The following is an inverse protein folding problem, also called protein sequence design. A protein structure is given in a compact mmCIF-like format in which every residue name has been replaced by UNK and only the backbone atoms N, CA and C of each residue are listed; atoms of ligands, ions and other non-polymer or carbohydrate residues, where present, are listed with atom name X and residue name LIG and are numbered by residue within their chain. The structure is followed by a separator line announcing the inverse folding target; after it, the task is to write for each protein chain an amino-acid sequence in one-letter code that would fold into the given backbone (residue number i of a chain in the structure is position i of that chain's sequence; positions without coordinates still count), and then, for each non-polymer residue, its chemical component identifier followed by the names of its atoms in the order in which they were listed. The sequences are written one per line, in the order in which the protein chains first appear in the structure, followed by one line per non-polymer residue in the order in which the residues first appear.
data_IF_745717985975
#
_entry.id   IF_745717985975
#
_cell.length_a   1.000
_cell.length_b   1.000
_cell.length_c   1.000
_cell.angle_alpha   90.00
_cell.angle_beta   90.00
_cell.angle_gamma   90.00
#
_symmetry.space_group_name_H-M   'P 1'
#
loop_
_entity.id
_entity.type
_entity.pdbx_description
1 polymer ?
#
# COMPACT_ATOMS: atom_id res chain seq x y z
N UNK A 1 23.77 9.29 14.55
CA UNK A 1 24.45 8.65 15.23
C UNK A 1 24.10 7.07 16.02
N UNK A 2 23.09 6.61 16.43
CA UNK A 2 22.66 5.27 16.63
C UNK A 2 22.73 4.36 15.97
N UNK A 3 22.26 4.73 14.87
CA UNK A 3 22.19 3.97 13.76
C UNK A 3 23.32 3.18 12.98
N UNK A 4 24.64 4.36 12.93
CA UNK A 4 26.42 3.94 12.73
C UNK A 4 26.63 3.11 13.85
N UNK A 5 26.48 3.52 15.02
CA UNK A 5 26.79 2.32 16.37
C UNK A 5 26.08 0.96 15.85
N UNK A 6 25.20 1.16 15.64
CA UNK A 6 24.36 -0.93 15.42
C UNK A 6 25.05 -1.20 14.44
N UNK A 7 25.28 -0.22 13.11
CA UNK A 7 25.95 -0.79 12.35
C UNK A 7 27.18 -1.34 12.50
N UNK A 8 28.47 -0.43 13.07
CA UNK A 8 29.62 -0.63 13.14
C UNK A 8 29.52 -1.82 14.03
N UNK A 9 28.56 -2.37 15.41
CA UNK A 9 28.89 -3.47 16.55
C UNK A 9 28.05 -4.80 15.76
N UNK A 10 27.26 -4.23 14.73
CA UNK A 10 26.61 -5.54 14.02
C UNK A 10 27.65 -6.03 13.19
N UNK A 11 28.18 -4.69 12.60
CA UNK A 11 29.20 -5.21 11.10
C UNK A 11 30.56 -6.07 12.08
N UNK A 12 31.22 -5.74 13.52
CA UNK A 12 31.80 -6.25 14.18
C UNK A 12 31.79 -7.70 14.37
N UNK A 13 30.39 -8.35 14.68
CA UNK A 13 29.85 -9.46 15.08
C UNK A 13 29.77 -10.39 13.42
N UNK A 14 29.20 -9.93 12.56
CA UNK A 14 29.13 -10.59 11.13
C UNK A 14 30.62 -10.84 11.03
N UNK A 15 31.68 -10.06 10.90
CA UNK A 15 32.51 -10.30 10.57
C UNK A 15 33.73 -11.50 11.47
N UNK A 16 33.58 -11.08 12.97
CA UNK A 16 33.98 -12.35 13.35
C UNK A 16 33.29 -13.81 13.06
N UNK A 17 31.79 -14.00 13.00
CA UNK A 17 30.95 -14.59 12.45
C UNK A 17 31.61 -15.13 11.00
N UNK A 18 31.00 -14.21 9.96
CA UNK A 18 31.78 -15.24 8.45
C UNK A 18 33.27 -15.42 8.97
N UNK A 19 34.10 -15.11 9.23
CA UNK A 19 35.85 -15.50 9.20
C UNK A 19 35.50 -16.66 10.02
N UNK A 20 35.33 -17.23 11.24
CA UNK A 20 35.67 -18.57 11.74
C UNK A 20 34.15 -19.02 11.64
N UNK A 21 33.47 -19.01 10.90
CA UNK A 21 32.60 -19.70 9.74
C UNK A 21 33.28 -20.66 8.57
N UNK A 22 34.40 -20.42 8.31
CA UNK A 22 35.67 -20.79 7.08
C UNK A 22 36.48 -22.03 8.19
N UNK A 23 36.62 -21.57 9.51
CA UNK A 23 37.90 -21.92 10.13
C UNK A 23 37.17 -23.09 11.28
N UNK A 24 35.81 -23.62 10.98
CA UNK A 24 35.45 -24.43 11.80
C UNK A 24 35.45 -24.66 13.37
N UNK A 25 35.36 -23.27 13.67
CA UNK A 25 35.85 -23.18 15.42
C UNK A 25 34.47 -22.94 15.61
N UNK A 26 34.06 -23.84 16.64
CA UNK A 26 32.37 -23.41 17.43
C UNK A 26 32.48 -22.21 18.15
N UNK A 27 33.58 -22.14 19.01
CA UNK A 27 33.52 -21.38 20.53
C UNK A 27 33.29 -19.84 19.64
N UNK A 28 34.26 -19.30 18.82
CA UNK A 28 34.59 -17.99 18.15
C UNK A 28 33.04 -18.04 17.50
N UNK A 29 32.65 -18.69 16.36
CA UNK A 29 30.91 -18.41 15.85
C UNK A 29 30.27 -18.33 17.32
N UNK A 30 29.83 -18.95 18.00
CA UNK A 30 29.36 -18.41 19.67
C UNK A 30 29.44 -17.72 19.77
N UNK A 31 30.69 -16.28 19.59
CA UNK A 31 31.22 -15.60 20.50
C UNK A 31 30.21 -14.25 19.26
N UNK A 32 30.84 -14.36 17.82
CA UNK A 32 30.32 -13.67 16.57
C UNK A 32 28.75 -13.81 16.88
N UNK A 33 28.21 -14.62 16.68
CA UNK A 33 26.46 -14.41 17.45
C UNK A 33 25.91 -14.17 18.51
N UNK A 34 26.49 -14.15 19.39
CA UNK A 34 26.26 -13.31 20.98
C UNK A 34 26.69 -12.24 20.59
N UNK A 35 27.36 -11.48 20.07
CA UNK A 35 27.75 -10.18 20.08
C UNK A 35 26.37 -9.52 19.12
N UNK A 36 26.32 -10.12 17.72
CA UNK A 36 24.94 -9.77 17.06
C UNK A 36 23.82 -9.39 18.11
N UNK A 37 23.64 -10.69 18.46
CA UNK A 37 22.61 -10.87 19.59
C UNK A 37 22.31 -9.73 20.92
N UNK A 38 23.57 -9.81 21.35
CA UNK A 38 23.43 -8.65 22.75
C UNK A 38 23.35 -7.25 21.91
N UNK A 39 23.68 -7.31 20.66
CA UNK A 39 23.62 -5.65 20.22
C UNK A 39 22.46 -5.83 19.56
N UNK A 40 21.79 -6.34 18.98
CA UNK A 40 20.04 -6.58 18.70
C UNK A 40 19.09 -6.19 19.95
N UNK A 41 19.56 -6.84 21.45
CA UNK A 41 18.80 -6.79 22.11
C UNK A 41 19.07 -5.42 23.11
N UNK A 42 20.60 -5.32 23.14
CA UNK A 42 20.57 -3.36 23.48
C UNK A 42 19.89 -2.58 22.94
N UNK A 43 19.56 -2.50 21.26
CA UNK A 43 18.59 -1.62 20.54
C UNK A 43 17.67 -1.83 20.91
N UNK A 44 16.74 -3.08 20.98
CA UNK A 44 15.33 -2.75 20.89
C UNK A 44 14.78 -2.11 22.49
N UNK A 45 16.12 -2.95 23.59
CA UNK A 45 15.87 -2.41 25.00
C UNK A 45 16.38 -0.96 24.84
N UNK A 46 16.76 0.09 24.43
CA UNK A 46 17.07 1.12 24.59
C UNK A 46 15.79 1.68 23.62
N UNK A 47 14.93 1.46 22.69
CA UNK A 47 14.07 1.59 21.82
C UNK A 47 12.74 1.68 22.74
N UNK A 48 12.73 0.30 23.49
CA UNK A 48 11.66 0.12 24.47
C UNK A 48 11.41 1.46 25.43
N UNK A 49 12.67 1.82 26.57
CA UNK A 49 12.74 2.70 27.69
C UNK A 49 12.45 3.77 27.03
N UNK A 50 13.03 4.48 26.14
CA UNK A 50 13.24 5.59 25.31
C UNK A 50 11.41 5.86 24.84
N UNK A 51 10.83 4.94 24.84
CA UNK A 51 9.19 5.38 24.52
C UNK A 51 8.70 4.90 25.89
N UNK A 52 8.38 4.19 26.64
CA UNK A 52 8.25 3.98 28.34
C UNK A 52 8.61 5.58 28.81
N UNK A 53 9.81 6.13 28.64
CA UNK A 53 10.07 7.38 29.37
C UNK A 53 9.58 8.19 28.94
N UNK A 54 9.13 8.62 27.20
CA UNK A 54 7.99 9.71 26.88
C UNK A 54 6.87 9.40 26.96
N UNK A 55 6.10 8.12 27.25
CA UNK A 55 4.83 8.10 27.85
C UNK A 55 4.70 8.33 28.85
N UNK A 56 5.61 8.34 29.88
CA UNK A 56 5.83 8.96 31.10
C UNK A 56 5.68 10.14 31.39
N UNK A 57 6.75 10.71 30.92
CA UNK A 57 6.79 12.14 30.34
C UNK A 57 5.67 12.76 30.29
N UNK A 58 4.32 13.04 29.47
CA UNK A 58 3.71 12.87 28.80
C UNK A 58 2.33 12.58 30.01
N UNK A 59 2.45 11.97 30.69
CA UNK A 59 1.82 11.67 31.78
C UNK A 59 0.43 10.38 30.94
N UNK A 60 0.68 9.43 30.42
CA UNK A 60 0.07 8.45 29.67
C UNK A 60 0.79 7.36 29.92
N UNK A 61 1.83 6.90 31.00
CA UNK A 61 2.23 5.44 31.30
C UNK A 61 1.61 4.31 31.36
N UNK A 62 0.10 4.43 31.80
CA UNK A 62 -0.96 3.40 31.89
C UNK A 62 -1.25 2.84 30.26
N UNK A 63 -1.57 3.99 29.71
CA UNK A 63 -1.71 3.67 27.85
C UNK A 63 -0.47 2.77 27.39
N UNK A 64 0.90 3.12 27.38
CA UNK A 64 2.40 3.02 27.25
C UNK A 64 2.22 0.94 27.38
N UNK A 65 1.99 0.66 28.80
CA UNK A 65 1.61 -0.69 29.28
C UNK A 65 0.55 -1.45 28.67
N UNK A 66 -0.79 -0.77 28.66
CA UNK A 66 -2.06 -1.21 27.79
C UNK A 66 -1.68 -1.59 26.19
N UNK A 67 -0.57 -0.99 25.71
CA UNK A 67 -0.49 -1.21 24.35
C UNK A 67 0.42 -2.17 24.39
N UNK A 68 1.45 -2.26 25.36
CA UNK A 68 2.76 -3.44 25.40
C UNK A 68 1.97 -4.74 25.49
N UNK A 69 1.11 -4.83 26.66
CA UNK A 69 0.35 -5.81 26.56
C UNK A 69 -0.27 -6.60 26.21
N UNK A 70 -0.92 -5.48 25.19
CA UNK A 70 -1.65 -6.12 23.95
C UNK A 70 -1.66 -6.70 23.20
N UNK A 71 -0.22 -5.87 22.73
CA UNK A 71 0.61 -6.21 21.21
C UNK A 71 1.50 -7.60 21.69
N UNK A 72 1.98 -8.10 23.72
CA UNK A 72 3.05 -9.09 23.81
C UNK A 72 1.75 -9.82 23.84
N UNK A 73 0.54 -10.21 23.98
CA UNK A 73 -0.51 -10.88 24.14
C UNK A 73 -1.23 -11.32 22.81
N UNK A 74 -1.05 -10.50 21.26
CA UNK A 74 -0.80 -10.88 20.74
C UNK A 74 -0.34 -11.67 20.08
N UNK A 75 1.25 -11.02 20.01
CA UNK A 75 2.16 -12.30 19.72
C UNK A 75 2.26 -13.36 20.16
N UNK A 76 1.50 -13.86 21.26
CA UNK A 76 1.50 -15.20 22.03
C UNK A 76 0.18 -15.79 21.55
N UNK A 77 -0.82 -15.12 21.41
CA UNK A 77 -2.49 -16.13 20.71
C UNK A 77 -1.60 -16.37 19.40
N UNK A 78 -0.94 -14.80 18.35
CA UNK A 78 -1.10 -15.65 17.16
C UNK A 78 -0.06 -16.65 16.49
N UNK A 79 1.19 -16.39 17.68
CA UNK A 79 2.28 -17.96 17.53
C UNK A 79 1.48 -18.77 17.79
N UNK A 80 0.56 -19.38 19.23
CA UNK A 80 -0.26 -20.46 19.41
C UNK A 80 -1.22 -20.72 18.19
N UNK A 81 -1.59 -19.80 17.56
CA UNK A 81 -2.83 -19.95 16.43
C UNK A 81 -1.39 -20.56 15.03
N UNK A 82 -0.67 -20.14 15.45
CA UNK A 82 0.49 -20.50 13.74
C UNK A 82 0.99 -22.11 14.10
N UNK A 83 1.17 -22.30 15.41
CA UNK A 83 1.14 -23.60 16.04
C UNK A 83 -0.15 -24.96 15.77
N UNK A 84 -0.99 -24.28 16.03
CA UNK A 84 -2.21 -25.20 15.83
C UNK A 84 -2.83 -25.39 14.54
N UNK A 85 -2.45 -24.37 13.79
CA UNK A 85 -2.62 -24.48 12.59
C UNK A 85 -1.69 -25.87 11.59
N UNK A 86 -0.56 -25.07 11.90
CA UNK A 86 0.93 -25.60 10.90
C UNK A 86 0.54 -27.56 11.82
N UNK A 87 0.13 -27.59 13.30
CA UNK A 87 0.30 -28.82 13.82
C UNK A 87 -0.80 -29.76 12.94
N UNK A 88 -2.09 -29.34 12.68
CA UNK A 88 -3.53 -30.07 11.83
C UNK A 88 -2.69 -29.99 10.12
N UNK A 89 -2.06 -29.06 9.89
CA UNK A 89 -1.87 -29.32 8.64
C UNK A 89 -0.14 -30.19 8.43
N UNK A 90 0.50 -30.73 9.23
CA UNK A 90 1.61 -32.03 9.27
C UNK A 90 1.13 -32.67 10.17
N UNK A 91 0.28 -33.07 11.31
CA UNK A 91 -0.24 -34.37 11.49
C UNK A 91 0.25 -35.56 10.93
N UNK A 92 0.16 -35.99 9.73
CA UNK A 92 0.11 -36.77 8.76
C UNK A 92 1.43 -37.07 8.24
N UNK A 93 2.45 -36.32 9.01
CA UNK A 93 3.97 -36.47 8.81
C UNK A 93 4.57 -37.32 9.27
N UNK A 94 5.64 -38.43 8.30
CA UNK A 94 6.61 -39.34 9.05
C UNK A 94 7.12 -38.69 10.01
N UNK A 95 7.16 -40.10 11.43
CA UNK A 95 8.11 -39.49 12.42
C UNK A 95 9.54 -39.04 12.16
N UNK A 96 9.85 -40.13 11.09
CA UNK A 96 11.57 -39.66 10.72
C UNK A 96 12.08 -38.52 10.17
N UNK A 97 11.21 -37.16 9.81
CA UNK A 97 11.39 -36.40 9.17
C UNK A 97 11.12 -35.31 10.66
N UNK A 98 11.51 -35.63 11.74
CA UNK A 98 11.34 -34.53 13.18
C UNK A 98 11.92 -33.13 13.25
N UNK A 99 13.25 -33.10 12.50
CA UNK A 99 13.78 -31.55 12.07
C UNK A 99 13.44 -30.58 11.46
N UNK A 100 12.25 -31.37 10.50
CA UNK A 100 11.81 -30.42 9.36
C UNK A 100 10.57 -30.20 9.97
N UNK A 101 10.01 -30.81 10.89
CA UNK A 101 8.68 -30.80 11.97
C UNK A 101 8.91 -29.63 12.76
N UNK A 102 10.04 -29.79 13.62
CA UNK A 102 10.23 -28.58 14.77
C UNK A 102 10.49 -27.42 13.64
N UNK A 103 10.95 -27.39 12.54
CA UNK A 103 11.50 -26.23 12.09
C UNK A 103 10.16 -25.54 11.41
N UNK A 104 9.48 -26.66 10.77
CA UNK A 104 8.31 -26.06 10.58
C UNK A 104 7.38 -25.22 11.83
N UNK A 105 7.12 -25.69 13.27
CA UNK A 105 6.68 -25.18 14.43
C UNK A 105 7.16 -23.73 14.63
N UNK A 106 8.79 -24.01 14.82
CA UNK A 106 9.42 -22.88 15.14
C UNK A 106 8.76 -21.38 13.91
N UNK A 107 9.09 -21.83 12.63
CA UNK A 107 8.49 -21.15 11.73
C UNK A 107 7.25 -20.38 11.70
N UNK A 108 6.04 -21.33 12.07
CA UNK A 108 5.00 -21.16 12.56
C UNK A 108 4.56 -20.24 13.41
N UNK A 109 5.37 -20.46 14.82
CA UNK A 109 5.29 -19.03 15.91
C UNK A 109 5.56 -18.01 15.34
N UNK A 110 7.06 -17.69 14.60
CA UNK A 110 7.21 -17.07 14.17
C UNK A 110 6.21 -15.98 12.99
N UNK A 111 5.78 -16.67 12.34
CA UNK A 111 4.99 -15.93 11.26
C UNK A 111 4.06 -15.39 11.96
N UNK A 112 3.19 -16.32 12.72
CA UNK A 112 1.98 -16.18 13.52
C UNK A 112 2.31 -14.91 14.85
N UNK A 113 3.29 -14.59 14.87
CA UNK A 113 3.62 -13.81 16.53
C UNK A 113 4.03 -12.92 15.57
N UNK A 114 4.06 -12.65 14.46
CA UNK A 114 4.50 -11.46 13.95
C UNK A 114 3.40 -10.92 13.13
N UNK A 115 2.55 -11.96 12.50
CA UNK A 115 1.10 -11.58 12.59
C UNK A 115 0.07 -10.44 13.28
N UNK A 116 0.45 -11.54 14.86
CA UNK A 116 0.00 -10.78 15.92
C UNK A 116 0.16 -9.66 16.23
N UNK A 117 1.55 -9.65 16.26
CA UNK A 117 1.80 -7.75 16.32
C UNK A 117 1.64 -6.84 15.78
N UNK A 118 1.71 -7.59 14.21
CA UNK A 118 1.75 -6.20 13.40
C UNK A 118 -0.31 -5.98 13.03
N UNK A 119 -0.96 -6.69 13.91
CA UNK A 119 -2.73 -7.06 13.27
C UNK A 119 -3.25 -6.61 14.89
N UNK A 120 -2.71 -6.41 16.38
CA UNK A 120 -3.34 -6.10 17.36
C UNK A 120 -4.12 -4.73 17.36
N UNK A 121 -4.11 -3.74 16.62
CA UNK A 121 -4.98 -2.68 16.62
C UNK A 121 -6.43 -3.39 15.36
N UNK A 122 -5.69 -3.77 14.20
CA UNK A 122 -6.87 -4.45 13.43
C UNK A 122 -8.08 -5.13 14.41
N UNK A 123 -7.77 -6.09 15.53
CA UNK A 123 -8.18 -6.91 16.10
C UNK A 123 -8.93 -6.14 17.00
N UNK A 124 -8.65 -5.49 17.77
CA UNK A 124 -9.17 -4.60 18.54
C UNK A 124 -10.29 -3.47 18.15
N UNK A 125 -9.98 -2.96 17.20
CA UNK A 125 -11.38 -2.28 15.87
C UNK A 125 -12.28 -3.17 15.34
N UNK A 126 -12.17 -4.25 15.54
CA UNK A 126 -13.00 -5.48 15.07
C UNK A 126 -13.69 -5.53 16.36
N UNK A 127 -13.09 -6.17 17.68
CA UNK A 127 -13.53 -6.22 18.78
C UNK A 127 -14.78 -5.07 19.47
N UNK A 128 -14.19 -4.02 19.02
CA UNK A 128 -14.90 -3.27 19.89
C UNK A 128 -15.51 -1.85 18.69
N UNK A 129 -16.03 -2.90 17.45
CA UNK A 129 -16.40 -2.42 16.46
C UNK A 129 -17.90 -1.37 16.57
N UNK A 130 -18.01 -0.27 16.05
CA UNK A 130 -19.60 0.58 15.82
C UNK A 130 -20.46 0.69 14.68
N UNK A 131 -21.51 0.09 15.47
CA UNK A 131 -22.72 0.38 14.22
C UNK A 131 -23.35 1.40 13.44
N UNK A 132 -22.49 2.02 12.72
CA UNK A 132 -22.50 2.99 11.77
C UNK A 132 -24.26 3.65 11.28
N UNK A 133 -25.24 2.40 11.56
CA UNK A 133 -26.73 2.39 10.95
C UNK A 133 -26.85 2.75 9.60
N UNK A 134 -25.78 2.46 8.73
CA UNK A 134 -25.93 3.31 7.45
C UNK A 134 -25.63 1.70 6.42
N UNK A 135 -26.76 1.39 6.04
CA UNK A 135 -26.44 0.14 5.19
C UNK A 135 -25.87 0.30 3.89
N UNK A 136 -24.95 -0.44 3.16
CA UNK A 136 -24.49 -0.03 1.30
C UNK A 136 -26.00 -1.03 0.70
N UNK A 137 -26.01 -0.28 -0.51
CA UNK A 137 -27.47 -0.44 -1.46
C UNK A 137 -26.94 -1.68 -2.56
N UNK A 138 -25.67 -2.41 -2.76
CA UNK A 138 -25.84 -3.44 -3.41
C UNK A 138 -25.52 -4.87 -2.09
N UNK A 139 -24.87 -4.84 -1.26
CA UNK A 139 -24.54 -5.99 -0.46
C UNK A 139 -25.72 -6.07 0.78
N UNK A 140 -25.86 -5.08 1.10
CA UNK A 140 -26.88 -4.79 2.20
C UNK A 140 -25.88 -4.73 3.42
N UNK A 141 -24.75 -4.36 3.99
CA UNK A 141 -24.21 -4.85 4.93
C UNK A 141 -23.86 -3.44 5.37
N UNK A 142 -23.87 -3.15 6.76
CA UNK A 142 -23.28 -1.89 7.23
C UNK A 142 -21.89 -1.55 7.57
N UNK A 143 -21.77 -0.05 6.97
CA UNK A 143 -20.75 0.25 6.64
C UNK A 143 -19.52 0.30 7.61
N UNK A 144 -19.86 -0.05 9.03
CA UNK A 144 -18.79 -0.70 10.20
C UNK A 144 -18.81 -2.07 9.96
N UNK A 145 -18.87 -2.67 8.97
CA UNK A 145 -18.60 -4.34 8.71
C UNK A 145 -17.38 -3.69 7.66
N UNK A 146 -17.23 -2.81 6.75
CA UNK A 146 -16.20 -2.65 5.96
C UNK A 146 -15.25 -1.68 6.43
N UNK A 147 -15.24 -1.23 7.49
CA UNK A 147 -14.50 -0.43 8.39
C UNK A 147 -13.53 -1.53 9.18
N UNK A 148 -14.23 -2.03 10.02
CA UNK A 148 -13.75 -2.94 11.18
C UNK A 148 -13.88 -4.17 10.84
N UNK A 149 -14.77 -5.10 10.52
CA UNK A 149 -14.76 -6.22 10.61
C UNK A 149 -14.14 -7.01 8.88
N UNK A 150 -14.64 -6.24 7.66
CA UNK A 150 -13.54 -7.01 6.26
C UNK A 150 -11.99 -6.75 6.96
N UNK A 151 -11.48 -5.59 7.14
CA UNK A 151 -9.92 -6.12 7.96
C UNK A 151 -9.43 -6.86 8.66
N UNK A 152 -10.13 -7.18 9.18
CA UNK A 152 -9.84 -8.43 10.61
C UNK A 152 -10.20 -9.69 9.84
N UNK A 153 -11.36 -10.04 9.24
CA UNK A 153 -11.11 -11.30 7.90
C UNK A 153 -10.44 -11.23 7.00
N UNK A 154 -9.79 -10.22 6.47
CA UNK A 154 -8.36 -9.87 5.42
C UNK A 154 -7.30 -10.37 6.49
N UNK A 155 -6.94 -10.09 7.90
CA UNK A 155 -5.76 -10.61 8.18
C UNK A 155 -5.99 -12.36 8.67
N UNK A 156 -7.36 -12.61 9.14
CA UNK A 156 -7.79 -13.79 9.26
C UNK A 156 -7.18 -15.03 8.07
N UNK A 157 -7.85 -14.09 7.04
CA UNK A 157 -7.30 -14.39 5.21
C UNK A 157 -5.77 -15.07 5.58
N UNK A 158 -5.11 -13.78 5.57
CA UNK A 158 -3.82 -13.65 4.97
C UNK A 158 -2.55 -14.64 5.88
N UNK A 159 -2.74 -14.98 7.60
CA UNK A 159 -2.01 -15.69 8.35
C UNK A 159 -2.64 -17.39 7.80
N UNK A 160 -4.42 -17.35 7.65
CA UNK A 160 -4.53 -18.92 6.62
C UNK A 160 -3.91 -18.93 5.14
N UNK A 161 -3.92 -18.64 4.31
CA UNK A 161 -3.37 -18.29 3.17
C UNK A 161 -1.39 -18.62 3.47
N UNK A 162 -1.09 -17.74 3.89
CA UNK A 162 0.31 -17.88 4.54
C UNK A 162 0.91 -19.51 5.42
N UNK A 163 0.07 -19.79 6.47
CA UNK A 163 0.39 -21.04 6.83
C UNK A 163 0.06 -22.58 5.85
N UNK A 164 -0.84 -22.32 5.09
CA UNK A 164 -1.33 -23.26 4.00
C UNK A 164 -0.28 -23.50 2.89
N UNK A 165 0.13 -21.76 2.55
CA UNK A 165 1.25 -21.92 1.80
C UNK A 165 2.68 -22.85 2.25
N UNK A 166 2.85 -22.33 3.43
CA UNK A 166 3.93 -23.41 4.11
C UNK A 166 3.86 -25.06 4.49
N UNK A 167 2.37 -25.00 5.23
CA UNK A 167 2.36 -26.47 4.97
C UNK A 167 2.24 -26.95 3.31
N UNK A 168 2.02 -26.79 2.41
CA UNK A 168 1.73 -26.88 1.56
C UNK A 168 3.46 -27.21 0.87
N UNK A 169 4.24 -26.49 1.25
CA UNK A 169 5.78 -26.27 0.86
C UNK A 169 6.58 -27.15 1.51
N UNK A 170 6.23 -27.47 3.12
CA UNK A 170 6.77 -28.64 3.61
C UNK A 170 6.53 -29.89 2.64
N UNK A 171 5.18 -30.28 2.69
CA UNK A 171 4.70 -31.15 1.91
C UNK A 171 5.19 -31.64 1.05
N UNK A 172 5.79 -30.82 -0.13
CA UNK A 172 6.89 -30.65 -1.02
C UNK A 172 7.98 -31.33 -1.03
N UNK A 173 8.99 -30.38 0.31
CA UNK A 173 9.88 -31.22 0.84
C UNK A 173 9.92 -32.14 1.18
N UNK A 174 9.14 -32.96 1.91
CA UNK A 174 8.83 -34.01 2.64
C UNK A 174 8.82 -34.88 1.27
N UNK A 175 8.19 -34.48 0.22
CA UNK A 175 8.06 -36.19 -0.61
C UNK A 175 9.32 -36.07 -1.53
N UNK A 176 9.92 -34.74 -2.10
CA UNK A 176 11.35 -34.81 -2.80
C UNK A 176 12.60 -35.08 -2.17
N UNK A 177 12.52 -35.23 -0.54
CA UNK A 177 13.76 -35.77 0.20
C UNK A 177 13.38 -37.54 0.15
N UNK A 178 12.28 -37.73 0.05
CA UNK A 178 11.56 -39.22 0.45
C UNK A 178 11.86 -39.77 -1.16
N UNK A 179 11.57 -38.93 -2.68
CA UNK A 179 12.73 -39.44 -3.93
C UNK A 179 13.67 -39.86 -4.14
N UNK A 180 14.29 -38.56 -3.62
CA UNK A 180 15.59 -38.64 -3.05
C UNK A 180 16.77 -40.12 -2.59
N UNK A 181 16.18 -40.56 -1.43
CA UNK A 181 16.13 -41.29 -0.52
C UNK A 181 16.08 -42.80 -0.95
N UNK A 182 15.03 -43.15 -1.63
CA UNK A 182 14.22 -44.29 -2.64
C UNK A 182 15.59 -44.80 -3.45
N UNK A 183 16.07 -43.75 -4.28
CA UNK A 183 16.93 -44.55 -5.42
C UNK A 183 18.64 -45.46 -5.21
N UNK A 184 18.40 -45.40 -3.24
CA UNK A 184 19.05 -46.10 -2.74
C UNK A 184 18.60 -47.62 -2.28
N UNK A 185 18.87 -48.46 -3.51
CA UNK A 185 18.33 -50.00 -3.39
C UNK A 185 18.25 -50.52 -2.38
N UNK A 186 18.72 -50.46 -0.67
CA UNK A 186 18.75 -51.13 0.10
C UNK A 186 17.37 -50.99 1.42
N UNK A 187 16.33 -49.82 0.74
CA UNK A 187 15.02 -49.83 2.11
C UNK A 187 13.40 -49.91 1.52
N UNK A 188 13.40 -50.52 0.71
CA UNK A 188 11.87 -50.84 -0.60
C UNK A 188 10.47 -50.77 0.39
N UNK A 189 10.68 -51.14 1.50
CA UNK A 189 9.44 -51.57 2.37
C UNK A 189 8.60 -50.70 3.43
N UNK A 190 10.05 -50.17 4.21
CA UNK A 190 9.62 -48.57 4.60
C UNK A 190 8.85 -47.75 3.75
N UNK A 191 9.77 -47.47 2.86
CA UNK A 191 9.79 -46.03 1.89
C UNK A 191 8.34 -46.20 1.10
N UNK A 192 7.88 -47.41 0.76
CA UNK A 192 6.55 -47.67 0.13
C UNK A 192 5.33 -47.00 0.57
N UNK A 193 5.48 -47.27 2.80
CA UNK A 193 4.15 -46.88 3.29
C UNK A 193 4.68 -45.08 3.28
N UNK A 194 5.67 -44.59 3.89
CA UNK A 194 6.23 -43.39 4.05
C UNK A 194 5.93 -42.56 2.55
N UNK A 195 5.76 -42.81 1.47
CA UNK A 195 5.70 -42.72 -0.15
C UNK A 195 3.56 -42.30 0.03
N UNK A 196 3.31 -43.10 0.05
CA UNK A 196 1.74 -43.20 0.23
C UNK A 196 1.02 -42.33 1.10
N UNK A 197 2.18 -41.89 2.55
CA UNK A 197 1.71 -40.84 3.19
C UNK A 197 2.23 -39.55 2.67
N UNK A 198 3.09 -39.10 2.10
CA UNK A 198 3.67 -37.96 1.66
C UNK A 198 2.33 -37.40 0.68
N UNK A 199 2.46 -38.21 -0.44
CA UNK A 199 1.23 -37.99 -1.48
C UNK A 199 -0.08 -37.91 -0.81
N UNK A 200 -0.50 -38.36 -0.10
CA UNK A 200 -1.87 -38.02 1.00
C UNK A 200 -1.61 -36.50 1.67
N UNK A 201 -0.62 -36.51 2.41
CA UNK A 201 0.27 -35.17 3.03
C UNK A 201 -0.15 -34.01 2.05
N UNK A 202 0.18 -34.15 0.85
CA UNK A 202 0.34 -32.81 -0.04
C UNK A 202 -0.93 -32.66 -0.82
N UNK A 203 -1.95 -33.54 -0.96
CA UNK A 203 -3.24 -33.58 -1.91
C UNK A 203 -3.94 -33.07 -0.41
N UNK A 204 -3.69 -33.22 1.00
CA UNK A 204 -4.47 -32.86 2.13
C UNK A 204 -4.05 -31.34 2.19
N UNK A 205 -2.59 -30.62 1.98
CA UNK A 205 -2.41 -29.16 1.91
C UNK A 205 -2.45 -28.43 0.83
N UNK A 206 -2.83 -29.10 -0.55
CA UNK A 206 -3.24 -28.50 -1.67
C UNK A 206 -4.65 -28.63 -1.54
N UNK A 207 -5.58 -29.10 -1.17
CA UNK A 207 -7.02 -29.57 -0.89
C UNK A 207 -7.64 -28.19 0.02
N UNK A 208 -7.02 -27.55 1.37
CA UNK A 208 -6.65 -26.80 2.37
C UNK A 208 -6.03 -25.47 1.81
N UNK A 209 -5.63 -25.47 0.86
CA UNK A 209 -4.81 -24.35 0.11
C UNK A 209 -6.27 -23.90 -1.00
N UNK A 210 -6.68 -24.40 -1.28
CA UNK A 210 -8.13 -24.18 -2.58
C UNK A 210 -8.86 -23.87 -1.56
N UNK A 211 -9.07 -24.63 -0.42
CA UNK A 211 -10.52 -24.07 0.49
C UNK A 211 -10.00 -22.37 0.73
N UNK A 212 -8.58 -22.25 1.10
CA UNK A 212 -8.67 -20.96 1.67
C UNK A 212 -8.79 -20.11 0.54
N UNK A 213 -7.98 -20.45 -0.66
CA UNK A 213 -8.22 -19.66 -2.14
C UNK A 213 -9.58 -19.29 -2.26
N UNK A 214 -10.63 -20.41 -1.82
CA UNK A 214 -11.77 -19.57 -1.94
C UNK A 214 -12.25 -18.88 -0.92
N UNK A 215 -11.96 -19.20 0.18
CA UNK A 215 -12.33 -17.99 0.84
C UNK A 215 -12.19 -16.96 0.84
N UNK A 216 -10.85 -16.53 0.31
CA UNK A 216 -10.24 -14.98 -0.31
C UNK A 216 -11.48 -14.36 -1.42
N UNK A 217 -11.61 -15.86 -2.55
CA UNK A 217 -12.48 -15.13 -3.12
C UNK A 217 -14.30 -14.55 -2.84
N UNK A 218 -14.44 -15.46 -1.80
CA UNK A 218 -15.91 -15.23 -1.40
C UNK A 218 -15.42 -13.68 -0.35
N UNK A 219 -14.34 -13.08 -0.02
CA UNK A 219 -14.04 -12.05 1.18
C UNK A 219 -14.21 -11.00 -0.56
N UNK A 220 -13.19 -11.22 -1.69
CA UNK A 220 -13.39 -10.19 -2.46
C UNK A 220 -14.58 -9.83 -2.82
N UNK A 221 -15.99 -10.21 -2.73
CA UNK A 221 -17.36 -9.86 -2.80
C UNK A 221 -17.61 -8.20 -2.16
N UNK A 222 -16.76 -8.30 -1.46
CA UNK A 222 -16.78 -7.42 -0.31
C UNK A 222 -15.75 -6.06 -0.55
N UNK A 223 -14.68 -6.48 -1.60
CA UNK A 223 -13.76 -5.83 -1.93
C UNK A 223 -14.03 -4.88 -3.14
N UNK A 224 -15.35 -5.31 -3.59
CA UNK A 224 -15.87 -4.30 -5.07
C UNK A 224 -16.36 -3.53 -4.68
N UNK A 225 -16.44 -2.68 -3.33
CA UNK A 225 -17.28 -1.40 -2.60
C UNK A 225 -15.49 -0.46 -2.65
N UNK A 226 -14.53 -1.07 -2.91
CA UNK A 226 -13.11 -0.25 -3.09
C UNK A 226 -12.80 -0.14 -4.46
N UNK A 227 -13.72 -0.82 -5.94
CA UNK A 227 -13.12 -1.11 -6.79
C UNK A 227 -12.98 0.19 -7.87
N UNK A 228 -12.03 0.51 -8.57
CA UNK A 228 -11.20 1.63 -9.08
C UNK A 228 -11.54 1.53 -10.91
N UNK A 229 -12.33 0.10 -11.17
CA UNK A 229 -12.56 -0.28 -12.46
C UNK A 229 -13.78 1.00 -13.24
N UNK A 230 -14.03 1.80 -12.69
CA UNK A 230 -15.18 2.99 -13.18
C UNK A 230 -14.89 4.34 -13.50
N UNK A 231 -15.69 4.83 -13.70
CA UNK A 231 -15.38 6.57 -13.22
C UNK A 231 -15.15 6.74 -11.81
N UNK A 232 -15.93 6.31 -11.27
CA UNK A 232 -15.75 6.67 -9.94
C UNK A 232 -15.38 5.51 -8.84
N UNK A 233 -14.47 5.97 -7.78
CA UNK A 233 -14.26 5.02 -6.75
C UNK A 233 -15.29 3.91 -5.76
N UNK A 234 -15.72 2.80 -6.33
CA UNK A 234 -16.85 2.01 -5.92
C UNK A 234 -16.94 1.20 -7.02
N UNK A 235 -18.30 0.20 -7.05
CA UNK A 235 -18.80 -0.29 -7.68
C UNK A 235 -19.11 -0.01 -8.76
N UNK A 236 -18.91 -0.33 -10.34
CA UNK A 236 -19.06 0.02 -11.19
C UNK A 236 -20.49 -0.86 -11.49
N UNK A 237 -21.35 -1.17 -12.85
CA UNK A 237 -22.34 -1.71 -13.31
C UNK A 237 -21.10 -3.14 -13.73
N UNK A 238 -20.25 -3.25 -14.40
CA UNK A 238 -19.65 -4.66 -14.54
C UNK A 238 -19.23 -5.11 -13.25
N UNK A 239 -18.55 -5.04 -12.31
CA UNK A 239 -18.41 -4.63 -11.00
C UNK A 239 -19.81 -6.03 -10.38
N UNK A 240 -21.01 -5.65 -10.60
CA UNK A 240 -22.21 -6.09 -10.02
C UNK A 240 -22.79 -7.06 -10.76
N UNK A 241 -22.81 -6.75 -11.98
CA UNK A 241 -23.55 -7.60 -13.00
C UNK A 241 -22.73 -8.70 -13.50
N UNK A 242 -21.49 -8.86 -13.71
CA UNK A 242 -20.89 -9.26 -13.98
C UNK A 242 -19.57 -10.18 -13.24
N UNK A 243 -18.93 -9.22 -12.40
CA UNK A 243 -17.48 -9.84 -11.27
C UNK A 243 -18.73 -10.45 -10.28
N UNK A 244 -19.19 -10.10 -9.54
CA UNK A 244 -20.21 -10.46 -8.77
C UNK A 244 -20.42 -12.28 -8.55
N UNK A 245 -21.52 -11.98 -9.66
CA UNK A 245 -21.96 -13.78 -9.88
C UNK A 245 -20.80 -14.72 -10.52
N UNK A 246 -19.38 -14.09 -11.20
CA UNK A 246 -18.47 -14.85 -11.70
C UNK A 246 -17.54 -15.30 -10.56
N UNK A 247 -17.42 -14.12 -9.37
CA UNK A 247 -16.58 -14.80 -8.16
C UNK A 247 -17.45 -15.93 -7.53
N UNK A 248 -19.17 -15.82 -7.63
CA UNK A 248 -19.83 -16.97 -7.04
C UNK A 248 -19.44 -18.17 -7.33
N UNK A 249 -19.44 -17.95 -9.23
CA UNK A 249 -19.05 -19.46 -10.04
C UNK A 249 -17.73 -19.98 -9.34
N UNK A 250 -16.78 -19.00 -9.41
CA UNK A 250 -14.97 -19.17 -8.96
C UNK A 250 -15.12 -19.65 -7.50
N UNK A 251 -15.88 -19.04 -6.63
CA UNK A 251 -15.42 -20.00 -5.09
C UNK A 251 -16.46 -21.47 -5.62
N UNK A 252 -17.24 -21.44 -6.10
CA UNK A 252 -18.34 -22.66 -5.87
C UNK A 252 -17.25 -23.84 -6.91
N UNK A 253 -16.30 -23.57 -7.94
CA UNK A 253 -15.49 -24.19 -8.84
C UNK A 253 -14.38 -24.52 -7.72
N UNK A 254 -13.34 -23.57 -7.24
CA UNK A 254 -12.34 -23.58 -6.63
C UNK A 254 -12.96 -24.93 -5.28
N UNK A 255 -13.70 -24.56 -4.34
CA UNK A 255 -14.17 -25.35 -3.57
C UNK A 255 -14.30 -26.70 -4.37
N UNK A 256 -14.79 -27.21 -4.63
CA UNK A 256 -15.15 -28.22 -5.33
C UNK A 256 -14.07 -29.17 -5.95
N UNK A 257 -12.93 -28.04 -6.25
CA UNK A 257 -11.55 -28.63 -6.90
C UNK A 257 -10.99 -28.96 -5.88
N UNK A 258 -10.86 -28.10 -4.55
CA UNK A 258 -10.37 -28.54 -3.05
C UNK A 258 -10.76 -29.24 -2.29
N UNK A 259 -12.02 -29.63 -2.42
CA UNK A 259 -12.95 -30.93 -1.69
C UNK A 259 -12.60 -32.29 -3.05
N UNK A 260 -12.49 -32.20 -4.16
CA UNK A 260 -11.97 -33.48 -4.87
C UNK A 260 -10.49 -33.84 -4.65
N UNK A 261 -9.63 -32.86 -4.38
CA UNK A 261 -8.64 -33.32 -3.44
C UNK A 261 -8.80 -34.10 -2.32
N UNK A 262 -9.65 -34.04 -1.34
CA UNK A 262 -9.96 -34.62 -0.37
C UNK A 262 -10.12 -36.13 -0.78
N UNK A 263 -11.12 -36.42 -1.70
CA UNK A 263 -11.45 -37.69 -2.01
C UNK A 263 -10.33 -38.66 -3.01
N UNK A 264 -10.14 -39.40 -2.71
CA UNK A 264 -9.34 -40.43 -3.04
C UNK A 264 -9.73 -41.02 -4.50
N UNK A 265 -11.32 -41.18 -5.09
CA UNK A 265 -11.67 -41.72 -5.79
C UNK A 265 -11.58 -40.97 -6.70
N UNK A 266 -12.09 -38.92 -6.28
CA UNK A 266 -11.56 -38.20 -6.59
C UNK A 266 -9.96 -38.04 -7.70
N UNK A 267 -9.47 -38.75 -7.20
CA UNK A 267 -8.14 -37.86 -7.12
C UNK A 267 -7.33 -39.02 -8.67
N UNK A 268 -8.04 -39.85 -8.43
CA UNK A 268 -8.18 -41.24 -9.40
C UNK A 268 -8.68 -40.81 -10.93
N UNK A 269 -9.52 -40.06 -10.72
CA UNK A 269 -10.45 -39.74 -12.09
C UNK A 269 -9.21 -38.59 -12.48
N UNK A 270 -8.82 -37.65 -11.69
CA UNK A 270 -7.78 -36.63 -12.02
C UNK A 270 -6.69 -37.06 -12.66
N UNK A 271 -6.35 -37.88 -12.15
CA UNK A 271 -4.92 -38.68 -12.31
C UNK A 271 -4.97 -39.72 -13.64
N UNK A 272 -6.15 -40.16 -14.08
CA UNK A 272 -6.45 -40.89 -15.06
C UNK A 272 -6.69 -39.80 -16.33
N UNK A 273 -7.08 -38.52 -16.55
CA UNK A 273 -7.01 -38.06 -17.53
C UNK A 273 -5.57 -37.43 -17.95
N UNK A 274 -4.84 -37.36 -16.78
CA UNK A 274 -3.13 -37.20 -16.86
C UNK A 274 -2.62 -38.07 -17.60
N UNK A 275 -2.86 -38.94 -17.15
CA UNK A 275 -2.19 -40.88 -17.94
C UNK A 275 -1.89 -40.06 -19.18
N UNK A 276 -3.14 -40.41 -19.80
CA UNK A 276 -2.91 -40.30 -21.22
C UNK A 276 -1.88 -39.12 -21.80
N UNK A 277 -1.39 -38.63 -20.81
CA UNK A 277 -0.13 -37.80 -21.27
C UNK A 277 1.55 -38.58 -20.89
N UNK A 278 1.36 -39.91 -20.99
CA UNK A 278 2.48 -40.53 -20.44
C UNK A 278 3.14 -39.96 -19.53
N UNK A 279 2.77 -39.74 -18.69
CA UNK A 279 3.78 -39.16 -17.17
C UNK A 279 4.01 -40.67 -16.19
N UNK A 280 5.10 -40.50 -16.00
CA UNK A 280 5.47 -41.31 -14.61
C UNK A 280 4.56 -41.82 -13.38
N UNK A 281 4.61 -42.73 -12.79
CA UNK A 281 3.39 -43.26 -11.88
C UNK A 281 4.12 -42.04 -10.40
N UNK A 282 5.58 -41.84 -10.38
CA UNK A 282 5.95 -41.62 -9.35
C UNK A 282 5.68 -39.64 -9.15
N UNK A 283 6.02 -39.11 -10.39
CA UNK A 283 5.65 -37.54 -9.99
C UNK A 283 3.94 -37.25 -10.36
N UNK A 284 3.02 -38.34 -10.29
CA UNK A 284 1.58 -38.51 -10.80
C UNK A 284 1.20 -37.13 -9.85
N UNK A 285 1.49 -36.92 -8.35
CA UNK A 285 1.06 -36.24 -7.61
C UNK A 285 0.76 -34.69 -7.67
N UNK A 286 2.36 -34.59 -8.16
CA UNK A 286 2.96 -33.26 -8.24
C UNK A 286 2.44 -32.53 -9.74
N UNK A 287 2.16 -33.33 -10.82
CA UNK A 287 1.70 -32.61 -12.22
C UNK A 287 -0.27 -32.91 -11.66
N UNK A 288 -0.55 -33.72 -11.06
CA UNK A 288 -1.94 -33.40 -10.83
C UNK A 288 -2.51 -31.99 -10.11
N UNK A 289 -1.84 -31.96 -9.17
CA UNK A 289 -1.44 -30.34 -8.40
C UNK A 289 -1.08 -29.18 -9.00
N UNK A 290 -0.38 -29.61 -9.94
CA UNK A 290 0.30 -28.64 -10.39
C UNK A 290 -0.84 -28.44 -12.01
N UNK A 291 -1.53 -29.55 -12.55
CA UNK A 291 -2.43 -29.54 -13.37
C UNK A 291 -3.91 -28.59 -12.70
N UNK A 292 -4.30 -28.84 -11.30
CA UNK A 292 -5.48 -28.24 -11.19
C UNK A 292 -5.08 -26.82 -10.69
N UNK A 293 -3.64 -26.54 -9.73
CA UNK A 293 -3.55 -24.99 -9.54
C UNK A 293 -4.25 -24.27 -11.06
N UNK A 294 -3.50 -24.80 -12.28
CA UNK A 294 -3.38 -24.28 -13.56
C UNK A 294 -4.94 -24.16 -14.19
N UNK A 295 -5.69 -24.80 -13.97
CA UNK A 295 -7.05 -24.93 -14.33
C UNK A 295 -7.55 -24.25 -13.47
N UNK A 296 -7.65 -24.05 -11.99
CA UNK A 296 -8.25 -22.60 -11.21
C UNK A 296 -7.25 -21.27 -11.16
N UNK A 297 -5.95 -20.91 -11.92
CA UNK A 297 -5.30 -20.18 -12.17
C UNK A 297 -6.23 -19.39 -13.44
N UNK A 298 -6.62 -20.76 -14.58
CA UNK A 298 -6.80 -20.23 -15.98
C UNK A 298 -8.37 -20.08 -16.11
N UNK A 299 -9.44 -20.18 -14.74
CA UNK A 299 -10.33 -20.04 -14.83
C UNK A 299 -11.14 -18.61 -13.81
N UNK A 300 -9.89 -18.48 -12.93
CA UNK A 300 -9.58 -16.84 -12.64
C UNK A 300 -9.20 -16.18 -13.48
N UNK A 301 -8.17 -16.47 -14.18
CA UNK A 301 -7.77 -15.16 -15.27
C UNK A 301 -8.78 -14.88 -16.30
N UNK A 302 -9.53 -16.12 -17.02
CA UNK A 302 -10.94 -15.72 -17.88
C UNK A 302 -11.57 -15.13 -16.98
N UNK A 303 -12.36 -15.78 -15.71
CA UNK A 303 -13.55 -14.98 -15.38
C UNK A 303 -13.02 -13.35 -14.67
N UNK A 304 -12.26 -13.64 -14.13
CA UNK A 304 -12.10 -12.27 -13.46
C UNK A 304 -11.64 -11.14 -13.90
N UNK A 305 -10.70 -11.34 -15.06
CA UNK A 305 -9.84 -10.75 -16.48
C UNK A 305 -10.40 -10.12 -17.20
N UNK A 306 -10.58 -11.62 -18.06
CA UNK A 306 -10.52 -11.06 -19.49
C UNK A 306 -12.07 -10.90 -19.88
N UNK A 307 -13.38 -12.19 -18.83
CA UNK A 307 -14.64 -11.19 -19.13
C UNK A 307 -15.38 -9.99 -18.69
N UNK A 308 -14.50 -9.69 -17.73
CA UNK A 308 -14.78 -8.19 -17.24
C UNK A 308 -14.57 -7.16 -18.13
N UNK A 309 -13.19 -7.24 -18.50
CA UNK A 309 -12.17 -6.17 -19.07
C UNK A 309 -12.93 -6.22 -20.17
N UNK A 310 -13.31 -7.35 -21.22
CA UNK A 310 -14.03 -7.32 -22.41
C UNK A 310 -15.46 -6.56 -22.25
N UNK A 311 -16.43 -6.86 -20.91
CA UNK A 311 -17.50 -6.16 -21.07
C UNK A 311 -17.51 -4.78 -20.88
N UNK A 312 -16.65 -3.80 -20.13
CA UNK A 312 -16.21 -2.87 -19.80
C UNK A 312 -16.25 -2.48 -20.81
N UNK A 313 -15.36 -2.53 -21.94
CA UNK A 313 -14.71 -2.17 -22.69
C UNK A 313 -15.27 -2.25 -24.15
N UNK A 314 -16.15 -3.12 -24.14
CA UNK A 314 -16.85 -3.57 -25.76
C UNK A 314 -18.33 -2.87 -25.21
N UNK A 315 -19.10 -2.91 -24.37
CA UNK A 315 -20.30 -2.58 -23.86
C UNK A 315 -20.79 -1.48 -22.74
N UNK A 316 -19.84 -1.10 -21.45
CA UNK A 316 -19.99 -0.16 -20.66
C UNK A 316 -19.32 0.81 -21.45
N UNK A 317 -17.90 1.37 -21.50
CA UNK A 317 -17.30 2.36 -22.21
C UNK A 317 -18.62 2.93 -23.14
N UNK A 318 -19.29 2.56 -24.13
CA UNK A 318 -19.53 3.08 -25.06
C UNK A 318 -20.83 3.89 -24.66
N UNK A 319 -21.32 3.21 -23.74
CA UNK A 319 -22.63 4.15 -23.01
C UNK A 319 -22.79 4.38 -21.72
N UNK A 320 -21.57 4.47 -21.19
CA UNK A 320 -21.20 4.50 -19.34
C UNK A 320 -22.12 5.26 -18.59
N UNK A 321 -23.04 6.50 -19.06
CA UNK A 321 -23.40 7.01 -18.48
C UNK A 321 -24.84 6.36 -18.05
N UNK A 322 -25.46 5.96 -19.14
CA UNK A 322 -26.57 5.16 -19.29
C UNK A 322 -26.55 4.10 -17.63
N UNK A 323 -24.89 3.29 -17.54
CA UNK A 323 -25.09 1.90 -17.58
C UNK A 323 -24.54 1.84 -16.01
N UNK A 324 -24.08 3.19 -15.80
CA UNK A 324 -23.41 3.75 -14.49
C UNK A 324 -23.86 5.06 -13.58
N UNK A 325 -24.61 5.40 -14.25
CA UNK A 325 -25.51 6.11 -13.28
C UNK A 325 -26.11 6.01 -11.98
N UNK A 326 -26.98 4.57 -11.78
CA UNK A 326 -27.05 4.17 -10.60
C UNK A 326 -26.01 4.33 -9.60
N UNK A 327 -24.84 4.04 -10.14
CA UNK A 327 -23.55 3.83 -9.25
C UNK A 327 -22.95 5.04 -8.93
N UNK A 328 -22.96 5.82 -9.60
CA UNK A 328 -22.70 7.39 -9.54
C UNK A 328 -23.71 7.59 -8.31
N UNK A 329 -24.78 7.56 -8.33
CA UNK A 329 -25.78 8.32 -7.28
C UNK A 329 -25.34 7.85 -5.82
N UNK A 330 -25.26 6.72 -6.00
CA UNK A 330 -24.49 5.73 -5.04
C UNK A 330 -23.28 6.50 -4.52
N UNK A 331 -22.52 6.47 -5.05
CA UNK A 331 -20.97 7.09 -4.72
C UNK A 331 -21.32 8.78 -4.18
N UNK A 332 -22.27 9.68 -5.15
CA UNK A 332 -22.01 10.97 -4.37
C UNK A 332 -23.14 10.69 -3.10
N UNK A 333 -23.78 10.28 -2.73
CA UNK A 333 -24.49 10.14 -1.80
C UNK A 333 -23.88 9.50 -0.55
N UNK A 334 -22.98 8.71 -0.56
CA UNK A 334 -22.46 7.76 0.44
C UNK A 334 -20.63 8.90 0.02
N UNK A 335 -20.97 9.69 -0.07
CA UNK A 335 -19.78 10.78 -0.27
C UNK A 335 -19.99 12.22 0.48
N UNK A 336 -21.36 12.14 0.34
CA UNK A 336 -21.66 13.60 1.37
C UNK A 336 -22.26 12.94 2.33
N UNK A 337 -22.70 11.87 2.64
CA UNK A 337 -22.65 11.43 3.31
C UNK A 337 -21.24 11.14 4.75
N UNK A 338 -20.48 10.83 3.96
CA UNK A 338 -19.36 10.59 4.81
C UNK A 338 -17.97 11.77 5.14
N UNK A 339 -18.65 12.85 4.45
CA UNK A 339 -17.86 14.74 4.55
C UNK A 339 -18.99 15.01 5.42
N UNK A 340 -20.20 14.60 5.71
CA UNK A 340 -21.31 15.18 6.61
C UNK A 340 -21.90 16.10 5.40
N UNK A 341 -21.25 16.76 4.39
CA UNK A 341 -22.38 17.69 3.49
C UNK A 341 -23.90 17.78 3.37
N UNK A 342 -24.35 16.42 3.86
CA UNK A 342 -25.68 16.20 3.55
C UNK A 342 -26.63 17.83 4.86
N UNK A 343 -25.71 18.19 5.52
CA UNK A 343 -26.10 19.17 6.70
C UNK A 343 -25.20 20.23 6.25
N UNK A 344 -24.70 20.52 5.00
CA UNK A 344 -24.30 22.39 4.33
C UNK A 344 -25.17 22.58 4.16
N UNK A 345 -25.23 23.82 3.82
CA UNK A 345 -26.29 24.66 3.97
C UNK A 345 -26.15 25.44 2.39
N UNK A 346 -26.77 25.21 1.47
CA UNK A 346 -26.20 26.05 -0.51
C UNK A 346 -26.68 27.13 -0.35
N UNK A 347 -25.85 28.10 -0.29
CA UNK A 347 -25.82 29.96 -0.30
C UNK A 347 -26.00 29.95 -1.86
N UNK A 348 -26.52 30.52 -2.46
CA UNK A 348 -26.52 31.17 -4.17
C UNK A 348 -25.88 32.61 -3.44
N UNK A 349 -25.21 33.05 -3.85
CA UNK A 349 -24.66 34.16 -4.11
C UNK A 349 -25.12 35.03 -5.27
N UNK A 350 -26.07 35.38 -5.01
CA UNK A 350 -26.16 36.13 -6.24
C UNK A 350 -25.75 37.69 -6.64
N UNK A 351 -24.78 37.80 -7.97
CA UNK A 351 -24.03 38.49 -8.15
C UNK A 351 -25.12 39.73 -8.95
N UNK A 352 -26.07 39.99 -8.07
CA UNK A 352 -26.77 41.11 -8.30
C UNK A 352 -26.77 42.26 -7.86
N UNK A 353 -25.46 43.11 -7.90
CA UNK A 353 -25.30 44.89 -7.29
C UNK A 353 -25.54 45.45 -8.42
N UNK A 354 -26.37 46.36 -8.96
CA UNK A 354 -26.57 47.77 -9.58
C UNK A 354 -25.39 48.19 -9.36
N UNK A 355 -24.38 48.41 -10.18
CA UNK A 355 -22.74 49.22 -10.09
C UNK A 355 -23.56 50.72 -10.16
N UNK A 356 -23.46 50.94 -8.89
CA UNK A 356 -24.27 52.11 -8.38
C UNK A 356 -22.61 53.36 -8.04
N UNK A 357 -22.97 54.67 -7.74
CA UNK A 357 -21.60 55.60 -7.62
C UNK A 357 -21.59 55.63 -6.24
N UNK A 358 -22.77 55.23 -5.79
CA UNK A 358 -22.41 55.48 -3.53
C UNK A 358 -21.92 53.69 -3.54
N UNK A 359 -22.21 52.67 -4.21
CA UNK A 359 -20.98 51.96 -4.37
C UNK A 359 -19.47 51.75 -4.46
N UNK A 360 -19.66 52.50 -5.33
CA UNK A 360 -17.93 52.84 -5.71
C UNK A 360 -17.27 53.90 -5.15
N UNK A 361 -17.84 55.05 -4.22
CA UNK A 361 -17.90 55.56 -3.08
C UNK A 361 -17.57 55.29 -1.66
N UNK A 362 -18.31 53.88 -1.86
CA UNK A 362 -18.29 53.06 -0.33
C UNK A 362 -17.55 52.41 -0.29
N UNK A 363 -16.49 52.10 -1.64
CA UNK A 363 -16.04 50.94 -1.47
C UNK A 363 -14.54 50.98 -2.19
N UNK A 364 -14.11 52.48 -2.04
CA UNK A 364 -12.61 52.83 -2.63
C UNK A 364 -11.31 52.08 -2.45
N UNK A 365 -11.84 51.35 -1.43
CA UNK A 365 -10.30 50.36 -1.28
C UNK A 365 -10.25 49.47 -2.20
N UNK A 366 -11.41 48.80 -2.11
CA UNK A 366 -11.56 47.50 -3.44
C UNK A 366 -10.81 48.08 -4.94
N UNK A 367 -11.99 49.18 -5.08
CA UNK A 367 -11.33 50.23 -6.44
C UNK A 367 -9.80 50.78 -6.36
N UNK A 368 -9.31 51.34 -5.91
CA UNK A 368 -8.05 51.73 -5.30
C UNK A 368 -6.94 50.50 -5.73
N UNK A 369 -7.32 49.20 -5.79
CA UNK A 369 -7.02 47.96 -5.46
C UNK A 369 -6.80 47.27 -6.38
N UNK A 370 -7.93 47.13 -7.13
CA UNK A 370 -8.14 46.46 -8.88
C UNK A 370 -7.34 46.23 -9.56
N UNK A 371 -6.65 45.14 -9.60
CA UNK A 371 -5.66 44.96 -10.52
C UNK A 371 -6.08 45.34 -11.67
N UNK A 372 -5.45 46.08 -12.90
CA UNK A 372 -5.75 46.46 -13.84
C UNK A 372 -4.59 45.81 -14.91
N UNK A 373 -3.42 45.44 -14.00
CA UNK A 373 -2.35 44.69 -15.27
C UNK A 373 -2.16 43.76 -14.87
N UNK A 374 -1.93 42.69 -16.04
CA UNK A 374 -1.69 41.48 -15.85
C UNK A 374 0.07 41.15 -15.59
N UNK A 375 0.47 40.72 -14.57
CA UNK A 375 2.14 40.23 -14.46
C UNK A 375 3.25 40.24 -15.84
N UNK A 376 2.67 38.83 -16.50
CA UNK A 376 3.26 38.66 -17.42
C UNK A 376 3.44 40.21 -18.24
N UNK A 377 2.40 40.47 -19.31
CA UNK A 377 1.83 41.77 -19.92
C UNK A 377 3.04 42.83 -18.93
N UNK A 378 3.03 43.17 -17.77
CA UNK A 378 4.38 44.34 -17.14
C UNK A 378 5.17 43.98 -17.37
N UNK A 379 5.80 42.24 -17.31
CA UNK A 379 7.35 41.54 -17.14
C UNK A 379 7.54 42.73 -18.48
N UNK A 380 7.15 42.29 -19.39
CA UNK A 380 7.98 42.50 -21.13
C UNK A 380 8.18 44.27 -20.97
N UNK A 381 6.98 44.84 -20.16
CA UNK A 381 7.34 46.40 -20.55
C UNK A 381 8.16 46.86 -19.79
N UNK A 382 8.50 46.43 -18.14
CA UNK A 382 9.23 46.72 -17.62
C UNK A 382 10.69 46.37 -18.37
N UNK A 383 10.93 45.09 -19.01
CA UNK A 383 12.13 44.91 -19.73
C UNK A 383 12.58 45.90 -20.67
N UNK A 384 11.65 46.18 -21.29
CA UNK A 384 11.77 47.25 -22.90
C UNK A 384 12.05 48.59 -22.38
N UNK A 385 11.56 48.88 -20.85
CA UNK A 385 11.56 50.17 -20.60
C UNK A 385 12.52 50.76 -19.01
N UNK A 386 12.87 49.61 -18.38
CA UNK A 386 13.61 49.98 -17.31
C UNK A 386 14.86 48.99 -16.97
N UNK A 387 15.03 48.22 -18.38
CA UNK A 387 16.69 47.98 -18.69
C UNK A 387 17.05 48.55 -19.36
N UNK A 388 17.46 49.77 -18.28
CA UNK A 388 18.46 50.89 -19.29
C UNK A 388 19.64 50.30 -19.66
N UNK A 389 19.97 48.79 -19.01
CA UNK A 389 21.29 48.73 -19.65
C UNK A 389 21.33 47.35 -19.79
N UNK A 390 21.90 46.73 -20.87
CA UNK A 390 22.50 45.34 -21.68
C UNK A 390 22.34 44.05 -19.94
N UNK A 391 22.90 44.36 -19.04
CA UNK A 391 23.33 43.53 -18.05
C UNK A 391 22.02 43.50 -16.64
N UNK A 392 21.24 44.16 -16.77
CA UNK A 392 20.08 44.00 -16.28
C UNK A 392 19.02 43.40 -16.91
N UNK A 393 18.60 42.29 -16.13
CA UNK A 393 17.27 41.72 -16.02
C UNK A 393 16.18 41.79 -15.03
N UNK A 394 14.45 41.14 -15.90
CA UNK A 394 13.79 41.81 -14.63
C UNK A 394 13.08 39.74 -15.09
N UNK A 395 13.50 39.29 -13.72
CA UNK A 395 12.72 37.93 -13.93
C UNK A 395 11.23 37.68 -13.74
N UNK A 396 10.53 38.26 -13.30
CA UNK A 396 9.44 38.30 -12.75
C UNK A 396 8.77 39.04 -12.14
N UNK A 397 7.39 39.30 -12.09
CA UNK A 397 6.53 41.10 -11.60
C UNK A 397 5.62 39.90 -10.22
N UNK A 398 5.87 40.66 -9.47
CA UNK A 398 4.90 39.99 -7.95
C UNK A 398 4.26 41.09 -7.29
N UNK A 399 2.88 40.79 -6.62
CA UNK A 399 1.98 41.53 -6.62
C UNK A 399 2.43 41.51 -5.03
N UNK A 400 2.29 42.62 -4.24
CA UNK A 400 2.72 43.21 -2.89
C UNK A 400 1.46 44.39 -2.57
N UNK A 401 1.99 44.73 -1.44
CA UNK A 401 0.92 45.98 -0.60
C UNK A 401 2.04 46.33 -0.20
N UNK A 402 1.45 47.81 -0.19
CA UNK A 402 2.18 48.80 1.02
C UNK A 402 1.51 50.34 1.16
N UNK A 403 2.29 50.46 1.86
CA UNK A 403 1.07 51.84 2.47
C UNK A 403 1.85 53.68 2.44
N UNK A 404 1.08 53.58 1.28
CA UNK A 404 1.35 55.44 0.74
C UNK A 404 0.74 56.38 1.24
N UNK A 405 1.56 57.09 2.41
CA UNK A 405 0.18 58.26 3.22
C UNK A 405 -0.50 58.06 3.87
N UNK A 406 -0.45 56.18 4.43
CA UNK A 406 -1.46 55.74 5.14
C UNK A 406 -2.49 55.52 4.53
N UNK A 407 -2.63 54.89 3.70
CA UNK A 407 -3.08 54.12 2.90
C UNK A 407 -2.85 53.15 1.82
N UNK A 408 -3.81 51.92 2.19
CA UNK A 408 -3.17 50.66 1.86
C UNK A 408 -3.33 50.16 0.25
N UNK A 409 -2.25 50.24 -0.57
CA UNK A 409 -2.23 50.03 -1.95
C UNK A 409 -1.65 48.35 -2.44
N UNK A 410 -1.95 47.79 -3.10
CA UNK A 410 -1.57 46.80 -4.08
C UNK A 410 -0.75 47.43 -5.49
N UNK A 411 0.45 46.84 -5.12
CA UNK A 411 1.41 47.25 -6.02
C UNK A 411 2.26 46.10 -7.02
N UNK A 412 2.74 46.33 -7.99
CA UNK A 412 3.11 45.52 -8.65
C UNK A 412 4.61 45.58 -8.78
N UNK A 413 5.82 44.87 -7.91
CA UNK A 413 7.08 45.27 -7.87
C UNK A 413 8.11 44.24 -8.61
N UNK A 414 8.79 44.82 -9.25
CA UNK A 414 10.19 43.78 -9.72
C UNK A 414 11.37 44.08 -9.32
N UNK A 415 12.23 43.50 -9.14
CA UNK A 415 13.86 43.84 -8.51
C UNK A 415 14.28 43.77 -10.00
N UNK A 416 15.09 45.06 -10.62
CA UNK A 416 15.71 45.14 -11.57
C UNK A 416 17.24 44.11 -10.99
N UNK A 417 17.45 42.89 -11.51
CA UNK A 417 18.43 42.12 -11.57
C UNK A 417 19.63 42.51 -12.19
N UNK A 418 21.08 41.76 -11.88
CA UNK A 418 22.12 41.92 -12.72
C UNK A 418 22.41 40.22 -13.00
N UNK A 419 22.58 40.42 -14.62
CA UNK A 419 23.08 38.96 -15.31
C UNK A 419 24.61 39.15 -15.86
N UNK A 420 25.53 39.01 -14.95
CA UNK A 420 26.87 38.78 -15.74
C UNK A 420 27.62 38.93 -16.90
N UNK A 421 26.46 37.59 -16.97
CA UNK A 421 26.81 36.79 -18.55
C UNK A 421 25.98 38.07 -20.02
N UNK A 422 25.23 38.90 -19.28
CA UNK A 422 24.80 39.54 -20.64
C UNK A 422 26.06 40.90 -20.59
N UNK A 423 27.06 41.15 -19.89
CA UNK A 423 28.25 41.51 -20.34
C UNK A 423 29.15 41.22 -21.51
N UNK A 424 29.49 42.03 -22.16
CA UNK A 424 30.44 42.02 -23.23
C UNK A 424 31.13 41.27 -22.74
N UNK A 425 32.03 39.65 -23.49
CA UNK A 425 32.51 38.77 -23.20
C UNK A 425 34.15 39.42 -22.66
N UNK A 426 34.48 40.46 -23.59
CA UNK A 426 35.83 41.32 -23.10
C UNK A 426 35.69 41.95 -21.62
N UNK A 427 34.34 42.29 -21.06
CA UNK A 427 34.10 42.56 -19.55
C UNK A 427 33.74 41.32 -18.75
N UNK A 428 33.71 40.25 -19.02
CA UNK A 428 33.49 39.37 -18.25
C UNK A 428 34.69 38.57 -17.01
N UNK A 429 35.56 39.69 -16.93
CA UNK A 429 36.36 39.28 -15.97
C UNK A 429 36.12 38.71 -14.79
N UNK A 430 37.19 38.59 -14.12
CA UNK A 430 36.91 37.83 -12.38
C UNK A 430 36.14 39.49 -12.02
N UNK A 431 37.47 40.47 -11.99
CA UNK A 431 36.85 41.92 -10.92
C UNK A 431 35.66 42.02 -11.66
N UNK A 432 35.67 42.62 -12.72
CA UNK A 432 33.87 42.69 -12.86
C UNK A 432 32.90 41.37 -12.53
N UNK A 433 32.95 40.35 -12.16
CA UNK A 433 32.02 39.82 -11.67
C UNK A 433 32.15 39.59 -10.43
N UNK A 434 33.07 39.69 -9.83
CA UNK A 434 33.59 39.59 -8.48
C UNK A 434 33.37 40.71 -7.57
N UNK A 435 33.68 41.67 -8.23
CA UNK A 435 34.23 43.32 -7.43
C UNK A 435 33.27 44.43 -8.00
N UNK A 436 33.00 44.35 -9.57
CA UNK A 436 32.10 45.40 -9.71
C UNK A 436 30.44 45.47 -9.92
N UNK A 437 30.54 44.30 -10.74
CA UNK A 437 28.99 43.65 -11.49
C UNK A 437 28.41 42.64 -10.24
N UNK A 438 28.41 42.86 -9.20
CA UNK A 438 27.80 41.47 -7.83
C UNK A 438 26.55 41.80 -8.06
N UNK A 439 25.72 42.73 -8.20
CA UNK A 439 24.04 43.10 -7.19
C UNK A 439 23.30 43.72 -8.23
N UNK A 440 21.97 43.97 -8.41
CA UNK A 440 20.80 44.38 -9.15
C UNK A 440 21.06 45.65 -8.73
N UNK A 441 20.25 46.44 -9.32
CA UNK A 441 20.13 48.21 -8.57
C UNK A 441 18.91 48.47 -8.84
N UNK A 442 18.49 48.42 -7.69
CA UNK A 442 16.81 49.08 -8.06
C UNK A 442 15.96 48.25 -7.67
N UNK A 443 14.63 48.62 -7.51
CA UNK A 443 13.01 47.91 -7.96
C UNK A 443 12.27 49.33 -8.87
N UNK A 444 11.37 48.27 -9.58
CA UNK A 444 10.73 48.94 -10.49
C UNK A 444 9.33 48.24 -9.98
N UNK A 445 8.40 49.48 -9.35
CA UNK A 445 7.17 49.18 -9.06
C UNK A 445 5.86 50.54 -9.92
N UNK A 446 4.94 50.14 -9.76
CA UNK A 446 4.18 50.44 -10.33
C UNK A 446 2.46 49.85 -9.31
N UNK A 447 1.51 51.05 -9.16
CA UNK A 447 0.15 50.67 -8.68
C UNK A 447 -0.10 49.73 -9.16
N UNK A 448 -1.17 49.33 -9.17
CA UNK A 448 -2.00 47.60 -9.49
C UNK A 448 -3.27 48.29 -10.85
N UNK A 449 -3.02 49.69 -10.69
CA UNK A 449 -4.69 50.60 -11.10
C UNK A 449 -4.23 51.59 -11.75
N UNK A 450 -3.08 52.26 -11.66
CA UNK A 450 -2.72 53.72 -12.67
C UNK A 450 -2.20 53.41 -13.67
N UNK A 451 -1.83 54.18 -14.31
CA UNK A 451 -1.47 54.17 -15.84
C UNK A 451 -1.51 55.25 -16.52
N UNK A 452 -0.37 56.07 -17.58
CA UNK A 452 -0.28 57.09 -18.13
C UNK A 452 -1.36 57.06 -19.11
N UNK A 453 -1.99 58.60 -19.58
CA UNK A 453 -2.32 58.63 -20.99
C UNK A 453 -2.32 58.08 -21.78
N UNK A 454 -0.92 57.03 -22.16
CA UNK A 454 -0.63 56.44 -23.04
C UNK A 454 -0.58 55.10 -22.87
N UNK A 455 -1.09 54.76 -21.53
CA UNK A 455 -1.83 53.53 -21.62
C UNK A 455 -0.21 52.28 -20.80
N UNK A 456 0.78 53.40 -20.39
CA UNK A 456 2.00 52.62 -19.50
C UNK A 456 1.68 52.95 -18.15
N UNK A 457 2.38 51.60 -17.66
CA UNK A 457 2.71 51.76 -16.63
C UNK A 457 3.21 52.85 -15.44
N UNK A 458 2.73 53.73 -14.72
CA UNK A 458 2.92 54.82 -13.77
C UNK A 458 3.84 53.96 -12.98
N UNK A 459 5.07 54.50 -13.21
CA UNK A 459 6.55 54.16 -12.24
C UNK A 459 7.12 55.04 -11.41
#
# INVERSE_FOLDING_TARGET
MFTLLFLVLTGIGAFILFRNLERKSKKRVATGASIIGATVLFFLFLDFWGEELWFDALGYNGRFWTLFLAQGGFVVTGGLLGLGIISGLLFSLPNTKRVLRYAAYLLSVLIGGLWGFGNWNVFLQFWHKVNTGLADPILGQDTGFYFFTLPFLDQVYSVLLTLSILGLAISYITRYTLEQQGNNLAIARADDIDAHRSDRLLFFNGGILLLVLAGGKYLDRFHLLYSDLGAVSGPGWTDVTIILPTLTVVIILTTLMGLLLFIPAGRKVLQRLLYRFRIGRDRMAEYTLGAVAAVVAAVWFIGLSLIPGSFQNFRVEPNEISYEKPYISHNIEFTRHGFNLTKAENREFPVEESFTREMVESNQTIFNNIRLWDWRALDAVLKQFQEIRLYYEFNNVDIDRYTFGGQYRQVMVSAREMVPTNLPVESQTFVNKVFKYTHGYGLALTTVTEFTPEGLPNL
#
